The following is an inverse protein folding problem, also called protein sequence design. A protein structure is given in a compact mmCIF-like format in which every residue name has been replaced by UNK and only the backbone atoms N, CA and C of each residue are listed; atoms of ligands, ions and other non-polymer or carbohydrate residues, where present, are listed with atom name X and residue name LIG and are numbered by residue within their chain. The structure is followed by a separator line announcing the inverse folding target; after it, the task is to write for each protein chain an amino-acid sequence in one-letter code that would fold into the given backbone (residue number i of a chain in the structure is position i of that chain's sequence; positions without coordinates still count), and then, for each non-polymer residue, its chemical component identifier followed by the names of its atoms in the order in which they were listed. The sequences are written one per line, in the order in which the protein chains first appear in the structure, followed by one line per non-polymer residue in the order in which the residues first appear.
data_IF_588809381075
#
_entry.id   IF_588809381075
#
_cell.length_a   1.000
_cell.length_b   1.000
_cell.length_c   1.000
_cell.angle_alpha   90.00
_cell.angle_beta   90.00
_cell.angle_gamma   90.00
#
_symmetry.space_group_name_H-M   'P 1'
#
loop_
_entity.id
_entity.type
_entity.pdbx_description
1 polymer ?
#
# COMPACT_ATOMS: atom_id res chain seq x y z
N UNK A 1 19.31 9.04 -33.92
CA UNK A 1 18.91 7.16 -34.46
C UNK A 1 19.50 6.36 -33.30
N UNK A 2 20.49 6.41 -32.78
CA UNK A 2 21.32 5.46 -31.17
C UNK A 2 19.98 5.38 -30.45
N UNK A 3 18.80 6.60 -30.04
CA UNK A 3 18.32 6.87 -29.06
C UNK A 3 17.21 5.89 -29.19
N UNK A 4 16.88 5.61 -30.43
CA UNK A 4 15.62 5.09 -30.85
C UNK A 4 15.79 3.20 -30.80
N UNK A 5 17.28 2.80 -31.31
CA UNK A 5 17.71 1.93 -31.32
C UNK A 5 17.94 1.30 -29.87
N UNK A 6 18.07 2.00 -29.05
CA UNK A 6 18.13 1.54 -27.14
C UNK A 6 16.62 1.30 -26.52
N UNK A 7 15.82 2.35 -27.16
CA UNK A 7 14.46 2.13 -26.76
C UNK A 7 14.23 1.26 -27.59
N UNK A 8 13.91 0.06 -28.83
CA UNK A 8 13.68 -0.64 -29.51
C UNK A 8 14.03 -1.88 -28.82
N UNK A 9 15.80 -1.87 -28.59
CA UNK A 9 16.19 -2.98 -27.40
C UNK A 9 16.08 -3.34 -26.23
N UNK A 10 15.53 -1.57 -25.28
CA UNK A 10 15.26 -1.70 -24.33
C UNK A 10 13.54 -2.55 -23.96
N UNK A 11 12.46 -2.27 -25.03
CA UNK A 11 11.40 -3.09 -24.96
C UNK A 11 11.17 -4.41 -25.77
N UNK A 12 12.32 -5.19 -26.75
CA UNK A 12 12.57 -6.35 -26.87
C UNK A 12 13.09 -6.86 -25.66
N UNK A 13 13.98 -5.97 -24.55
CA UNK A 13 14.24 -7.29 -23.49
C UNK A 13 13.27 -7.28 -22.42
N UNK A 14 12.41 -6.21 -22.61
CA UNK A 14 11.27 -6.30 -21.83
C UNK A 14 10.04 -7.47 -21.90
N UNK A 15 9.94 -8.16 -23.36
CA UNK A 15 9.48 -9.48 -23.62
C UNK A 15 9.74 -10.49 -23.36
N UNK A 16 10.94 -10.86 -22.97
CA UNK A 16 11.46 -12.22 -22.94
C UNK A 16 11.46 -12.96 -21.63
N UNK A 17 10.16 -12.90 -20.81
CA UNK A 17 10.23 -13.99 -20.22
C UNK A 17 8.77 -14.24 -20.35
N UNK A 18 7.89 -15.04 -20.66
CA UNK A 18 6.91 -15.42 -20.30
C UNK A 18 6.37 -16.45 -19.19
N UNK A 19 6.99 -15.82 -18.26
CA UNK A 19 6.68 -16.44 -16.48
C UNK A 19 6.05 -16.08 -16.17
N UNK A 20 4.53 -16.33 -15.44
CA UNK A 20 3.12 -15.96 -15.10
C UNK A 20 4.27 -14.97 -13.80
N UNK A 21 3.78 -13.62 -13.87
CA UNK A 21 4.26 -13.21 -12.22
C UNK A 21 3.57 -13.47 -11.46
N UNK A 22 2.49 -13.99 -11.47
CA UNK A 22 1.36 -14.24 -9.75
C UNK A 22 1.33 -15.92 -9.78
N UNK A 23 1.85 -16.65 -9.40
CA UNK A 23 1.41 -18.08 -9.12
C UNK A 23 1.57 -18.62 -7.41
N UNK A 24 0.82 -19.16 -7.23
CA UNK A 24 0.21 -20.02 -5.99
C UNK A 24 1.79 -20.55 -4.91
N UNK A 25 1.89 -20.15 -4.26
CA UNK A 25 3.38 -20.54 -3.21
C UNK A 25 3.78 -18.89 -3.27
N UNK A 26 3.69 -18.16 -4.01
CA UNK A 26 4.68 -16.81 -3.97
C UNK A 26 4.55 -16.01 -3.14
N UNK A 27 5.80 -15.41 -2.56
CA UNK A 27 5.38 -14.33 -1.47
C UNK A 27 5.94 -13.36 -2.03
N UNK A 28 5.17 -12.27 -2.02
CA UNK A 28 5.43 -10.87 -2.51
C UNK A 28 5.86 -9.51 -1.38
N UNK A 29 6.84 -9.06 -1.00
CA UNK A 29 7.57 -8.02 -0.54
C UNK A 29 7.20 -6.70 -1.02
N UNK A 30 6.42 -5.65 -0.40
CA UNK A 30 6.36 -4.56 -1.16
C UNK A 30 7.16 -2.95 -0.28
N UNK A 31 7.66 -2.47 -1.10
CA UNK A 31 8.30 -1.11 0.36
C UNK A 31 7.63 0.03 -0.52
N UNK A 32 7.22 0.36 0.10
CA UNK A 32 6.29 1.96 -0.75
C UNK A 32 6.52 2.93 0.28
N UNK A 33 6.38 3.95 -0.60
CA UNK A 33 6.04 5.48 0.25
C UNK A 33 4.71 5.63 -0.24
N UNK A 34 3.54 6.35 0.79
CA UNK A 34 2.45 7.06 0.53
C UNK A 34 1.78 8.41 0.85
N UNK A 35 1.22 8.18 0.38
CA UNK A 35 0.62 10.25 0.29
C UNK A 35 -1.00 9.70 0.50
N UNK A 36 -1.72 10.61 1.22
CA UNK A 36 -3.16 9.80 1.69
C UNK A 36 -3.39 11.44 2.05
N UNK A 37 -4.89 11.12 2.82
CA UNK A 37 -5.24 12.15 4.06
C UNK A 37 -4.86 12.32 5.15
N UNK A 38 -4.15 11.36 5.58
CA UNK A 38 -3.06 11.20 6.71
C UNK A 38 -2.05 11.81 6.43
N UNK A 39 -1.54 12.15 5.67
CA UNK A 39 -0.04 12.67 5.28
C UNK A 39 0.62 12.09 4.55
N UNK A 40 1.75 12.29 4.28
CA UNK A 40 3.37 11.59 3.61
C UNK A 40 3.76 10.54 4.84
N UNK A 41 4.41 9.64 4.11
CA UNK A 41 4.56 8.40 4.61
C UNK A 41 5.47 7.50 3.91
N UNK A 42 5.68 5.82 4.63
CA UNK A 42 6.18 4.63 4.15
C UNK A 42 5.73 3.78 4.73
N UNK A 43 5.80 2.71 3.95
CA UNK A 43 5.35 1.09 4.43
C UNK A 43 5.82 0.12 3.80
N UNK A 44 5.64 -1.20 4.44
CA UNK A 44 5.68 -2.19 3.94
C UNK A 44 4.11 -3.29 4.41
N UNK A 45 4.39 -3.85 2.97
CA UNK A 45 3.56 -4.86 2.99
C UNK A 45 3.86 -6.32 2.64
N UNK A 46 3.25 -7.54 3.11
CA UNK A 46 3.64 -8.90 2.73
C UNK A 46 2.44 -9.33 2.26
N UNK A 47 2.68 -10.60 1.18
CA UNK A 47 1.38 -11.08 0.82
C UNK A 47 1.81 -12.28 -0.12
N UNK A 48 1.10 -13.54 0.26
CA UNK A 48 0.76 -14.71 0.20
C UNK A 48 -0.07 -14.88 -0.88
N UNK A 49 0.40 -15.68 -2.05
CA UNK A 49 -0.64 -16.54 -2.99
C UNK A 49 -0.91 -17.84 -2.72
N UNK A 50 -2.00 -17.84 -1.40
CA UNK A 50 -2.83 -19.26 -1.36
C UNK A 50 -3.31 -19.98 -2.32
N UNK A 51 -3.76 -18.94 -3.43
CA UNK A 51 -4.48 -19.40 -4.28
C UNK A 51 -4.33 -19.36 -6.10
N UNK A 52 -4.57 -19.75 -6.99
CA UNK A 52 -4.16 -19.16 -8.64
C UNK A 52 -4.46 -17.41 -8.38
N UNK A 53 -5.42 -17.10 -8.12
CA UNK A 53 -6.59 -15.83 -8.17
C UNK A 53 -6.04 -14.50 -6.93
N UNK A 54 -5.74 -15.68 -6.03
CA UNK A 54 -6.00 -14.94 -4.52
C UNK A 54 -4.85 -14.96 -3.71
N UNK A 55 -4.93 -13.68 -2.86
CA UNK A 55 -3.30 -13.88 -2.24
C UNK A 55 -4.16 -12.95 -0.39
N UNK A 56 -3.41 -13.48 0.61
CA UNK A 56 -4.22 -12.55 1.53
C UNK A 56 -2.23 -12.07 1.70
N UNK A 57 -2.92 -10.77 3.17
CA UNK A 57 -1.17 -10.02 3.40
C UNK A 57 -1.35 -9.13 4.46
N UNK A 58 -0.73 -8.88 4.70
CA UNK A 58 -0.24 -7.87 6.05
C UNK A 58 0.47 -6.65 5.94
N UNK A 59 0.21 -5.49 5.86
CA UNK A 59 0.20 -4.15 5.35
C UNK A 59 0.47 -3.09 7.17
N UNK A 60 1.55 -2.72 6.68
CA UNK A 60 2.11 -1.71 7.73
C UNK A 60 1.86 -0.30 7.32
N UNK A 61 1.63 0.65 7.40
CA UNK A 61 1.72 1.84 6.92
C UNK A 61 2.16 2.78 8.24
N UNK A 62 3.13 3.94 7.89
CA UNK A 62 3.40 4.96 8.87
C UNK A 62 3.30 6.10 7.92
N UNK A 63 2.63 6.99 8.34
CA UNK A 63 1.93 8.45 7.87
C UNK A 63 2.35 9.63 8.67
N UNK A 64 2.91 10.98 8.74
CA UNK A 64 3.36 12.31 9.32
C UNK A 64 3.25 13.37 8.73
N UNK A 65 2.54 14.00 9.31
CA UNK A 65 2.18 15.61 9.30
C UNK A 65 2.08 16.46 10.39
N UNK A 66 2.95 17.82 10.32
CA UNK A 66 2.52 18.57 11.05
C UNK A 66 1.19 19.49 11.33
N UNK A 67 1.10 19.92 12.45
CA UNK A 67 0.01 20.40 12.46
C UNK A 67 -0.01 21.17 14.10
N UNK A 68 0.19 22.89 13.76
CA UNK A 68 0.17 23.36 14.59
C UNK A 68 1.43 23.52 15.81
N UNK A 69 2.46 23.65 14.89
CA UNK A 69 4.12 23.21 15.38
C UNK A 69 4.44 21.57 16.41
N UNK A 70 2.95 20.77 15.99
CA UNK A 70 3.38 19.56 16.40
C UNK A 70 3.38 18.50 15.65
N UNK A 71 4.33 17.70 15.49
CA UNK A 71 4.75 16.22 14.64
C UNK A 71 3.84 15.45 15.07
N UNK A 72 2.70 14.68 14.48
CA UNK A 72 1.89 13.92 14.10
C UNK A 72 2.27 12.66 13.67
N UNK A 73 2.37 11.97 13.83
CA UNK A 73 2.33 10.32 13.25
C UNK A 73 1.30 9.65 13.43
N UNK A 74 0.88 8.71 12.36
CA UNK A 74 -0.04 7.30 12.48
C UNK A 74 0.79 6.28 12.40
N UNK A 75 0.36 5.11 12.72
CA UNK A 75 1.05 4.10 12.69
C UNK A 75 -0.61 2.85 12.09
N UNK A 76 -0.49 2.56 10.96
CA UNK A 76 -0.94 1.83 10.61
C UNK A 76 -1.33 0.12 9.86
N UNK A 77 -1.52 -0.57 11.24
CA UNK A 77 -1.24 -2.29 10.48
C UNK A 77 -2.50 -2.70 10.36
N UNK A 78 -2.56 -3.32 8.95
CA UNK A 78 -3.72 -4.14 8.19
C UNK A 78 -3.80 -5.31 8.12
N UNK A 79 -4.33 -5.98 7.46
CA UNK A 79 -4.16 -7.74 6.80
C UNK A 79 -5.71 -7.10 5.73
N UNK A 80 -5.17 -7.61 4.44
CA UNK A 80 -5.55 -7.38 3.30
C UNK A 80 -6.15 -9.07 2.84
N UNK A 81 -6.81 -9.21 1.57
CA UNK A 81 -7.06 -10.30 0.77
C UNK A 81 -7.50 -9.37 -0.48
N UNK A 82 -6.68 -10.11 -1.54
CA UNK A 82 -6.71 -9.14 -2.94
C UNK A 82 -6.93 -10.84 -3.90
N UNK A 83 -7.66 -9.97 -4.68
CA UNK A 83 -8.33 -10.97 -6.18
C UNK A 83 -7.37 -10.33 -6.92
N UNK A 84 -6.17 -11.54 -7.79
CA UNK A 84 -5.32 -11.26 -9.20
C UNK A 84 -6.21 -11.15 -10.51
N UNK A 85 -6.07 -10.03 -11.68
CA UNK A 85 -7.12 -10.95 -12.70
C UNK A 85 -6.29 -10.05 -14.04
N UNK A 86 -5.18 -9.60 -13.77
CA UNK A 86 -4.14 -9.28 -14.81
C UNK A 86 -2.73 -9.98 -15.30
N UNK A 87 -3.13 -11.26 -15.06
CA UNK A 87 -1.38 -12.14 -14.88
C UNK A 87 -0.78 -12.00 -15.86
N UNK A 88 -0.13 -11.15 -16.22
CA UNK A 88 0.65 -11.46 -17.90
C UNK A 88 2.41 -11.77 -16.80
N UNK A 89 3.12 -12.16 -18.43
CA UNK A 89 4.05 -12.17 -17.83
C UNK A 89 5.00 -10.91 -16.87
N UNK A 90 4.96 -9.90 -17.04
CA UNK A 90 5.38 -8.91 -16.26
C UNK A 90 4.63 -8.12 -15.37
N UNK A 91 3.25 -8.19 -15.45
CA UNK A 91 2.62 -7.08 -14.85
C UNK A 91 1.25 -8.55 -14.18
N UNK A 92 1.39 -8.09 -12.71
CA UNK A 92 0.12 -8.29 -11.89
C UNK A 92 -1.15 -7.54 -11.55
N UNK A 93 -2.25 -7.55 -12.03
CA UNK A 93 -3.19 -6.48 -11.23
C UNK A 93 -4.14 -7.18 -10.32
N UNK A 94 -4.04 -6.56 -9.33
CA UNK A 94 -5.10 -6.60 -8.25
C UNK A 94 -6.14 -5.83 -7.53
N UNK A 95 -7.26 -5.92 -6.92
CA UNK A 95 -7.97 -5.25 -6.56
C UNK A 95 -8.74 -6.39 -5.03
N UNK A 96 -8.56 -5.67 -4.13
CA UNK A 96 -9.04 -6.25 -2.98
C UNK A 96 -9.03 -5.31 -1.89
N UNK A 97 -9.91 -5.85 -0.40
CA UNK A 97 -10.24 -5.00 0.83
C UNK A 97 -9.02 -5.77 1.78
N UNK A 98 -9.05 -4.51 2.82
CA UNK A 98 -7.89 -4.42 3.62
C UNK A 98 -8.97 -3.70 4.96
N UNK A 99 -8.57 -4.24 6.26
CA UNK A 99 -8.52 -3.94 7.61
C UNK A 99 -7.97 -3.55 8.44
N UNK A 100 -8.03 -2.68 9.41
CA UNK A 100 -7.22 -2.62 10.67
C UNK A 100 -7.46 -1.57 11.50
N UNK A 101 -6.43 -1.49 12.32
CA UNK A 101 -6.68 -0.30 13.05
C UNK A 101 -5.32 1.00 13.53
N UNK A 102 -5.79 2.32 12.92
CA UNK A 102 -5.54 3.41 12.96
C UNK A 102 -5.14 4.06 14.37
N UNK A 103 -3.71 3.96 14.31
CA UNK A 103 -2.73 4.41 15.54
C UNK A 103 -2.48 5.67 15.76
N UNK A 104 -3.26 7.05 16.78
CA UNK A 104 -2.00 8.50 16.39
C UNK A 104 -1.32 8.42 17.33
N UNK A 105 -0.12 9.27 17.16
CA UNK A 105 0.82 9.31 17.98
C UNK A 105 1.45 10.72 17.66
N UNK A 106 1.09 11.59 18.85
CA UNK A 106 2.01 12.99 18.67
C UNK A 106 2.60 12.98 19.99
N UNK A 107 3.85 14.02 19.70
CA UNK A 107 4.94 14.24 20.63
C UNK A 107 4.38 14.65 21.59
N UNK A 108 3.03 15.21 21.91
CA UNK A 108 2.76 15.91 23.22
C UNK A 108 2.45 14.98 24.35
N UNK A 109 3.14 14.74 25.38
CA UNK A 109 2.62 13.63 26.17
C UNK A 109 1.54 13.35 26.69
N UNK A 110 1.10 15.41 26.76
CA UNK A 110 -0.96 15.34 27.25
C UNK A 110 -1.57 15.14 26.08
N UNK A 111 -1.59 14.87 24.84
CA UNK A 111 -1.92 14.06 23.61
C UNK A 111 -2.75 12.57 24.10
N UNK A 112 -1.70 12.15 24.68
CA UNK A 112 -1.15 10.39 24.51
C UNK A 112 -1.92 10.02 25.63
N UNK A 113 -2.47 10.76 26.36
CA UNK A 113 -2.71 9.83 27.72
C UNK A 113 -4.71 9.66 27.54
N UNK A 114 -5.18 10.33 26.53
CA UNK A 114 -6.30 10.15 26.75
C UNK A 114 -7.07 9.26 25.62
N UNK A 115 -6.05 8.39 24.59
CA UNK A 115 -6.11 7.84 23.59
C UNK A 115 -6.69 6.25 23.78
N UNK A 116 -7.21 5.82 24.71
CA UNK A 116 -7.80 4.50 25.05
C UNK A 116 -8.35 3.58 24.36
N UNK A 117 -9.46 5.25 23.99
CA UNK A 117 -11.21 4.06 23.32
C UNK A 117 -11.28 3.91 21.52
N UNK A 118 -11.32 2.83 21.15
CA UNK A 118 -11.63 2.33 19.74
C UNK A 118 -13.35 3.34 19.49
N UNK A 119 -12.85 4.36 18.73
CA UNK A 119 -13.84 4.72 18.04
C UNK A 119 -14.26 4.34 16.42
N UNK A 120 -15.30 3.42 16.36
CA UNK A 120 -16.11 3.27 14.85
C UNK A 120 -16.44 4.17 13.82
N UNK A 121 -15.29 4.80 13.70
CA UNK A 121 -15.88 7.18 12.55
C UNK A 121 -16.72 6.38 11.23
N UNK A 122 -17.75 6.66 10.95
CA UNK A 122 -17.91 6.65 9.59
C UNK A 122 -17.09 7.50 8.57
N UNK A 123 -17.06 6.42 7.40
CA UNK A 123 -16.01 7.04 5.92
C UNK A 123 -16.53 8.38 5.81
N UNK A 124 -15.51 8.99 6.25
CA UNK A 124 -15.37 11.23 5.86
C UNK A 124 -14.24 11.61 5.23
N UNK A 125 -14.82 11.57 4.11
CA UNK A 125 -13.41 11.99 2.75
C UNK A 125 -12.88 13.39 3.26
N UNK A 126 -13.05 13.78 4.20
CA UNK A 126 -12.56 15.22 4.87
C UNK A 126 -11.33 15.30 5.43
N UNK A 127 -10.49 16.05 5.21
CA UNK A 127 -9.29 16.69 5.75
C UNK A 127 -9.70 16.53 7.52
N UNK A 128 -10.88 16.36 7.85
CA UNK A 128 -10.64 15.15 9.51
C UNK A 128 -10.44 14.49 10.19
N UNK A 129 -9.89 13.66 9.21
CA UNK A 129 -8.57 12.97 10.11
C UNK A 129 -7.89 13.44 10.62
N UNK A 130 -7.10 14.61 9.74
CA UNK A 130 -5.99 15.80 10.70
C UNK A 130 -6.74 16.47 12.07
N UNK A 131 -8.22 16.91 11.96
CA UNK A 131 -8.47 17.20 13.28
C UNK A 131 -9.00 16.46 13.89
N UNK A 132 -9.22 15.19 13.57
CA UNK A 132 -9.27 14.15 14.60
C UNK A 132 -8.20 13.48 15.25
N UNK A 133 -7.16 13.67 15.07
CA UNK A 133 -5.79 13.22 15.47
C UNK A 133 -5.74 12.51 16.99
N UNK A 134 -7.03 12.93 18.08
CA UNK A 134 -6.86 12.00 19.23
C UNK A 134 -7.85 10.75 19.08
N UNK A 135 -8.31 10.60 18.51
CA UNK A 135 -8.91 9.11 18.71
C UNK A 135 -8.65 8.16 17.67
N UNK A 136 -7.86 6.91 18.28
CA UNK A 136 -7.90 5.75 17.44
C UNK A 136 -8.97 5.28 16.65
N UNK A 137 -9.03 4.69 15.35
CA UNK A 137 -10.08 3.82 15.04
C UNK A 137 -9.78 2.61 14.33
N UNK A 138 -10.78 1.95 13.69
CA UNK A 138 -10.87 0.86 12.79
C UNK A 138 -10.33 1.75 11.56
N UNK A 139 -9.85 0.99 10.66
CA UNK A 139 -9.54 1.43 9.14
C UNK A 139 -9.88 0.38 8.51
N UNK A 140 -10.83 0.96 7.38
CA UNK A 140 -10.69 -0.45 6.47
C UNK A 140 -10.80 0.42 5.35
N UNK A 141 -10.62 -0.20 3.67
CA UNK A 141 -10.13 0.22 2.37
C UNK A 141 -10.46 -0.60 1.50
N UNK A 142 -10.72 -0.50 0.02
CA UNK A 142 -10.97 -1.34 -0.83
C UNK A 142 -9.70 -0.67 -1.38
N UNK A 143 -8.86 -1.19 -2.44
CA UNK A 143 -7.79 -0.94 -3.10
C UNK A 143 -7.56 -1.69 -4.37
N UNK A 144 -6.83 -1.21 -5.33
CA UNK A 144 -6.63 -1.21 -6.68
C UNK A 144 -5.04 -0.95 -6.92
N UNK A 145 -4.46 -2.06 -7.64
CA UNK A 145 -3.17 -2.25 -7.20
C UNK A 145 -2.41 -2.67 -8.75
N UNK A 146 -1.30 -2.60 -8.56
CA UNK A 146 -0.37 -3.17 -9.93
C UNK A 146 1.09 -3.33 -9.33
N UNK A 147 1.74 -4.81 -10.36
CA UNK A 147 2.98 -4.67 -9.85
C UNK A 147 3.71 -4.85 -11.28
N UNK A 148 4.83 -4.34 -11.46
CA UNK A 148 5.48 -4.33 -12.65
C UNK A 148 6.61 -4.68 -12.36
N UNK A 149 7.22 -6.23 -12.79
CA UNK A 149 8.14 -6.83 -12.56
C UNK A 149 9.16 -6.41 -14.27
N UNK A 150 10.44 -6.05 -13.25
CA UNK A 150 11.11 -5.25 -14.55
C UNK A 150 12.25 -6.25 -14.63
N UNK A 151 12.60 -7.18 -13.82
CA UNK A 151 13.53 -8.45 -13.41
C UNK A 151 12.46 -9.23 -12.94
N UNK A 152 12.99 -10.32 -13.05
CA UNK A 152 11.86 -11.92 -12.75
C UNK A 152 11.57 -12.09 -11.24
N UNK A 153 12.17 -11.33 -10.26
CA UNK A 153 12.03 -11.02 -8.86
C UNK A 153 11.57 -9.53 -8.34
N UNK A 154 12.21 -8.51 -9.40
CA UNK A 154 12.02 -7.17 -8.96
C UNK A 154 11.49 -6.45 -9.53
N UNK A 155 10.65 -5.66 -8.99
CA UNK A 155 9.45 -4.93 -10.16
C UNK A 155 8.85 -3.55 -8.90
N UNK A 156 8.47 -2.46 -9.61
CA UNK A 156 7.71 -1.69 -9.10
C UNK A 156 5.86 -1.83 -8.79
N UNK A 157 5.77 -1.42 -7.60
CA UNK A 157 4.08 -1.16 -7.52
C UNK A 157 3.66 -0.26 -6.97
N UNK A 158 2.33 -0.21 -7.46
CA UNK A 158 1.25 1.54 -7.46
C UNK A 158 0.35 0.61 -7.00
N UNK A 159 -0.77 1.38 -6.12
CA UNK A 159 -1.88 0.83 -5.05
C UNK A 159 -2.54 2.34 -5.30
N UNK A 160 -3.89 2.41 -5.51
CA UNK A 160 -4.76 2.82 -5.13
C UNK A 160 -5.86 2.39 -3.78
N UNK A 161 -6.25 3.18 -2.50
CA UNK A 161 -7.05 2.89 -1.92
C UNK A 161 -7.52 3.90 -1.44
N UNK A 162 -9.11 3.22 -1.38
CA UNK A 162 -10.55 3.94 -0.83
C UNK A 162 -11.43 3.50 0.30
N UNK A 163 -11.11 4.68 1.39
CA UNK A 163 -11.97 3.72 2.51
C UNK A 163 -12.13 5.23 3.77
N UNK A 164 -12.10 4.90 4.70
CA UNK A 164 -11.98 5.76 5.71
C UNK A 164 -10.60 6.24 6.09
N UNK A 165 -9.97 5.55 4.90
CA UNK A 165 -8.32 6.29 4.88
C UNK A 165 -7.97 5.96 3.56
N UNK A 166 -8.07 7.39 2.89
CA UNK A 166 -7.42 7.42 1.58
C UNK A 166 -5.82 7.63 1.08
N UNK A 167 -5.26 6.93 0.51
CA UNK A 167 -4.47 6.42 0.18
C UNK A 167 -3.75 6.12 -0.99
N UNK A 168 -2.96 7.03 -1.68
CA UNK A 168 -1.97 6.46 -2.77
C UNK A 168 -0.28 5.82 -2.61
N UNK A 169 0.05 4.91 -2.93
CA UNK A 169 0.99 4.20 -2.83
C UNK A 169 2.02 4.01 -4.26
N UNK A 170 3.43 4.45 -4.27
CA UNK A 170 4.43 3.71 -4.81
C UNK A 170 5.33 3.14 -4.31
N UNK A 171 6.00 2.15 -4.68
CA UNK A 171 7.27 1.45 -4.72
C UNK A 171 8.38 0.23 -5.28
N UNK A 172 8.86 -0.15 -4.38
CA UNK A 172 9.28 -1.55 -4.89
C UNK A 172 8.72 -3.11 -4.50
N UNK A 173 8.56 -4.15 -5.57
CA UNK A 173 8.35 -5.29 -4.68
C UNK A 173 9.65 -6.42 -5.40
N UNK A 174 9.31 -7.19 -4.11
CA UNK A 174 10.20 -8.22 -4.56
C UNK A 174 9.31 -9.23 -4.02
N UNK A 175 9.68 -10.14 -5.24
CA UNK A 175 8.85 -11.73 -5.32
C UNK A 175 9.79 -12.97 -5.35
N UNK A 176 9.37 -13.77 -4.05
CA UNK A 176 9.93 -15.03 -3.88
C UNK A 176 9.02 -16.34 -3.93
#
# INVERSE_FOLDING_TARGET
MKNLLFFTLLLFALHSSAQEVYTKGNVFIDLCTSIGNAGVGYGGEIHYAFAPLFSVGAQFNSQSFNFNDKYITSFLPKLSADFHFGNRATIDWYAGLSGGYFIWQSNDPYENAGNTGCVITPPTYDISLRNNHKNNFIAWDAHLGFRYFIFKNVGLNGQVAFGNVLSFKVGVSVKI
#
